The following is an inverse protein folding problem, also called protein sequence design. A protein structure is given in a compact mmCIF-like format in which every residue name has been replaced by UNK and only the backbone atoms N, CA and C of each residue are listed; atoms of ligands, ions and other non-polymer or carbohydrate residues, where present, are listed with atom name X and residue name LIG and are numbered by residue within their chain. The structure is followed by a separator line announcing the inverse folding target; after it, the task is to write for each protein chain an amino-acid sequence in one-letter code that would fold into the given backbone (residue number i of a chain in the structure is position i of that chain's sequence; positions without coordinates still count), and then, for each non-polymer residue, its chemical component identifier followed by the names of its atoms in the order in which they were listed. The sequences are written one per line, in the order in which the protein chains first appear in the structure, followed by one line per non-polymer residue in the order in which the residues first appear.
data_IF_443772417473
#
_entry.id   IF_443772417473
#
_cell.length_a   1.000
_cell.length_b   1.000
_cell.length_c   1.000
_cell.angle_alpha   90.00
_cell.angle_beta   90.00
_cell.angle_gamma   90.00
#
_symmetry.space_group_name_H-M   'P 1'
#
loop_
_entity.id
_entity.type
_entity.pdbx_description
1 polymer ?
#
# COMPACT_ATOMS: atom_id res chain seq x y z
N UNK A 1 9.93 15.76 -2.09
CA UNK A 1 9.66 14.02 -2.43
C UNK A 1 8.26 14.62 -2.53
N UNK A 2 7.79 15.04 -1.73
CA UNK A 2 6.02 14.83 -2.07
C UNK A 2 5.13 15.36 -3.60
N UNK A 3 5.80 16.33 -3.97
CA UNK A 3 5.05 16.83 -5.21
C UNK A 3 5.29 15.70 -6.58
N UNK A 4 6.71 14.87 -6.10
CA UNK A 4 6.87 13.43 -7.06
C UNK A 4 6.09 12.33 -7.17
N UNK A 5 5.94 12.43 -5.51
CA UNK A 5 4.71 11.42 -5.23
C UNK A 5 2.99 11.40 -6.31
N UNK A 6 2.67 12.57 -5.89
CA UNK A 6 1.46 13.42 -6.48
C UNK A 6 0.98 13.03 -8.10
N UNK A 7 2.75 13.64 -8.68
CA UNK A 7 2.77 13.57 -9.91
C UNK A 7 2.48 11.87 -10.72
N UNK A 8 3.34 11.05 -10.22
CA UNK A 8 3.49 10.05 -10.07
C UNK A 8 1.81 8.88 -9.98
N UNK A 9 1.31 9.12 -9.02
CA UNK A 9 -0.13 8.56 -8.82
C UNK A 9 -1.01 9.50 -9.59
N UNK A 10 -0.52 10.70 -10.00
CA UNK A 10 -1.57 10.83 -11.12
C UNK A 10 -1.55 10.47 -12.54
N UNK A 11 -0.21 9.95 -13.33
CA UNK A 11 0.20 9.04 -14.01
C UNK A 11 -0.33 8.40 -14.19
N UNK A 12 -0.15 7.73 -13.34
CA UNK A 12 -0.80 6.20 -13.05
C UNK A 12 -2.41 6.08 -13.00
N UNK A 13 -2.66 6.47 -11.94
CA UNK A 13 -4.41 6.81 -12.30
C UNK A 13 -4.54 7.28 -13.56
N UNK A 14 -4.07 8.20 -14.32
CA UNK A 14 -4.79 8.73 -15.39
C UNK A 14 -4.19 7.50 -16.82
N UNK A 15 -3.50 6.26 -16.59
CA UNK A 15 -2.96 5.32 -17.51
C UNK A 15 -4.44 4.42 -16.60
N UNK A 16 -4.76 3.95 -15.75
CA UNK A 16 -5.34 2.71 -15.48
C UNK A 16 -6.82 3.16 -14.94
N UNK A 17 -7.51 4.07 -14.51
CA UNK A 17 -8.84 4.25 -14.23
C UNK A 17 -9.56 4.92 -15.85
N UNK A 18 -9.41 5.39 -16.76
CA UNK A 18 -10.07 5.64 -18.42
C UNK A 18 -10.27 4.51 -18.69
N UNK A 19 -9.57 3.16 -19.00
CA UNK A 19 -9.89 2.04 -19.26
C UNK A 19 -10.90 1.37 -18.35
N UNK A 20 -10.90 1.27 -16.84
CA UNK A 20 -11.90 0.23 -16.39
C UNK A 20 -13.33 1.00 -16.28
N UNK A 21 -12.93 3.05 -16.45
CA UNK A 21 -14.00 3.74 -16.29
C UNK A 21 -15.02 3.61 -17.71
N UNK A 22 -14.25 3.28 -19.14
CA UNK A 22 -14.77 3.16 -20.45
C UNK A 22 -15.44 1.55 -20.61
N UNK A 23 -15.19 0.38 -19.89
CA UNK A 23 -15.48 -0.45 -19.63
C UNK A 23 -17.05 -0.82 -18.56
N UNK A 24 -17.22 0.63 -18.13
CA UNK A 24 -18.08 0.36 -16.91
C UNK A 24 -17.71 -0.49 -15.70
N UNK A 25 -16.93 -0.82 -15.51
CA UNK A 25 -16.11 -2.11 -14.30
C UNK A 25 -16.21 -1.39 -13.29
N UNK A 26 -17.58 -0.58 -12.37
CA UNK A 26 -17.91 0.41 -11.06
C UNK A 26 -16.79 -0.64 -10.29
N UNK A 27 -17.04 -1.66 -10.17
CA UNK A 27 -16.47 -2.62 -8.85
C UNK A 27 -15.10 -2.46 -8.82
N UNK A 28 -14.26 -3.26 -9.59
CA UNK A 28 -12.98 -3.16 -9.92
C UNK A 28 -12.49 -1.01 -10.10
N UNK A 29 -13.28 0.04 -10.43
CA UNK A 29 -12.96 1.08 -10.06
C UNK A 29 -13.02 1.35 -8.41
N UNK A 30 -13.95 1.16 -7.61
CA UNK A 30 -13.66 0.93 -6.34
C UNK A 30 -12.62 0.48 -5.70
N UNK A 31 -12.76 -0.83 -5.94
CA UNK A 31 -11.27 -1.50 -5.37
C UNK A 31 -9.98 -0.93 -5.92
N UNK A 32 -9.63 -0.39 -7.01
CA UNK A 32 -8.55 0.15 -7.85
C UNK A 32 -8.28 1.35 -6.53
N UNK A 33 -9.38 2.32 -6.49
CA UNK A 33 -9.13 4.24 -5.66
C UNK A 33 -9.17 3.06 -4.50
N UNK A 34 -9.31 2.06 -3.70
CA UNK A 34 -9.14 2.06 -2.37
C UNK A 34 -7.58 1.69 -2.00
N UNK A 35 -7.05 0.80 -3.46
CA UNK A 35 -5.82 0.55 -3.13
C UNK A 35 -5.23 1.80 -3.31
N UNK A 36 -5.19 2.73 -4.42
CA UNK A 36 -4.78 3.85 -4.67
C UNK A 36 -4.62 4.99 -3.14
N UNK A 37 -5.65 5.05 -2.84
CA UNK A 37 -5.54 5.93 -1.71
C UNK A 37 -4.64 4.94 -0.46
N UNK A 38 -4.93 3.70 -0.10
CA UNK A 38 -3.96 2.86 1.11
C UNK A 38 -2.59 3.04 0.30
N UNK A 39 -2.40 3.14 -1.02
CA UNK A 39 -0.49 2.92 -1.18
C UNK A 39 0.18 4.76 -1.34
N UNK A 40 -1.06 5.53 -1.34
CA UNK A 40 -0.50 7.01 -1.32
C UNK A 40 -0.17 7.02 -0.02
N UNK A 41 -1.00 7.40 0.64
CA UNK A 41 -1.01 7.37 2.42
C UNK A 41 0.36 6.91 3.12
N UNK A 42 0.22 5.69 2.53
CA UNK A 42 1.51 4.86 2.86
C UNK A 42 2.82 5.57 2.43
N UNK A 43 3.10 6.21 1.23
CA UNK A 43 3.91 6.56 0.59
C UNK A 43 4.16 8.41 1.06
N UNK A 44 3.19 8.81 1.53
CA UNK A 44 3.19 9.85 2.28
C UNK A 44 3.90 9.78 3.58
N UNK A 45 3.63 9.23 3.93
CA UNK A 45 3.76 8.74 5.70
C UNK A 45 5.31 8.46 5.60
N UNK A 46 6.00 7.48 4.58
CA UNK A 46 7.14 7.07 4.51
C UNK A 46 8.01 8.76 3.98
N UNK A 47 7.16 9.48 2.91
CA UNK A 47 8.20 10.56 2.60
C UNK A 47 8.24 11.55 4.22
N UNK A 48 7.21 11.66 5.51
CA UNK A 48 6.95 12.35 6.44
C UNK A 48 8.13 12.25 7.12
N UNK A 49 9.05 10.94 6.99
CA UNK A 49 9.56 10.09 7.39
C UNK A 49 8.93 9.72 9.06
N UNK A 50 7.89 9.33 9.06
CA UNK A 50 7.65 8.10 9.56
C UNK A 50 8.20 7.25 9.33
N UNK A 51 8.60 6.39 10.69
CA UNK A 51 9.27 5.04 10.78
C UNK A 51 8.11 3.87 10.19
N UNK A 52 7.10 3.47 9.48
CA UNK A 52 6.78 2.40 9.09
C UNK A 52 7.34 1.19 9.68
N UNK A 53 6.91 0.83 10.84
CA UNK A 53 7.64 -0.38 10.98
C UNK A 53 7.35 -2.01 10.26
N UNK A 54 8.47 -2.25 10.17
CA UNK A 54 9.08 -3.68 9.13
C UNK A 54 8.18 -4.34 9.36
N UNK A 55 6.60 -5.06 8.75
CA UNK A 55 6.00 -5.91 8.70
C UNK A 55 6.46 -6.87 8.96
N UNK A 56 7.46 -7.44 8.39
CA UNK A 56 8.24 -8.64 9.04
C UNK A 56 8.17 -8.80 10.53
N UNK A 57 8.63 -7.98 11.40
CA UNK A 57 8.53 -7.63 12.52
C UNK A 57 7.11 -8.08 13.53
N UNK A 58 6.16 -7.65 12.82
CA UNK A 58 5.03 -7.57 12.67
C UNK A 58 4.22 -8.92 12.72
N UNK A 59 4.75 -9.18 11.80
CA UNK A 59 4.72 -10.93 11.37
C UNK A 59 5.33 -12.27 12.19
N UNK A 60 6.51 -11.57 12.80
CA UNK A 60 7.14 -12.59 13.69
C UNK A 60 7.22 -12.44 15.15
N UNK A 61 5.93 -11.59 15.56
CA UNK A 61 5.79 -11.31 16.53
C UNK A 61 4.45 -12.09 16.36
N UNK A 62 3.47 -12.03 15.57
CA UNK A 62 2.14 -13.14 15.47
C UNK A 62 2.71 -14.09 15.39
N UNK A 63 3.77 -14.92 14.94
CA UNK A 63 4.01 -16.37 14.69
C UNK A 63 4.35 -16.74 16.09
N UNK A 64 5.62 -15.73 17.12
CA UNK A 64 6.00 -16.57 17.96
C UNK A 64 4.97 -16.15 19.19
N UNK A 65 3.91 -15.04 18.97
CA UNK A 65 3.15 -14.62 20.42
C UNK A 65 1.70 -15.34 20.03
N UNK A 66 1.28 -15.73 18.55
CA UNK A 66 -0.31 -16.43 18.46
C UNK A 66 0.21 -17.68 18.32
N UNK A 67 1.24 -18.13 17.66
CA UNK A 67 1.42 -19.46 17.23
C UNK A 67 2.51 -20.12 17.92
N UNK A 68 3.28 -19.43 18.69
CA UNK A 68 4.16 -20.24 19.61
C UNK A 68 4.99 -21.28 18.86
N UNK A 69 5.09 -20.23 17.51
CA UNK A 69 6.33 -21.02 16.47
C UNK A 69 7.78 -20.64 17.01
N UNK A 70 8.17 -20.85 17.97
CA UNK A 70 9.86 -20.03 18.15
C UNK A 70 10.60 -20.51 17.32
N UNK A 71 10.92 -20.14 16.40
CA UNK A 71 12.27 -20.41 15.28
C UNK A 71 13.80 -20.31 16.42
N UNK A 72 14.59 -21.09 16.49
CA UNK A 72 15.93 -21.28 17.28
C UNK A 72 16.66 -19.75 16.71
N UNK A 73 17.07 -18.78 17.58
CA UNK A 73 17.96 -18.38 17.18
C UNK A 73 19.52 -18.55 16.21
N UNK A 74 19.25 -18.27 15.00
CA UNK A 74 20.59 -18.23 14.56
C UNK A 74 21.41 -16.59 14.65
#
# INVERSE_FOLDING_TARGET
MIFLIILIFIIMALADFPKLIKDKRWYEVTILSGVYIFVFVLAALQTSGVTLPSPIKGLQSFITNVLHLTYPKQ
#
